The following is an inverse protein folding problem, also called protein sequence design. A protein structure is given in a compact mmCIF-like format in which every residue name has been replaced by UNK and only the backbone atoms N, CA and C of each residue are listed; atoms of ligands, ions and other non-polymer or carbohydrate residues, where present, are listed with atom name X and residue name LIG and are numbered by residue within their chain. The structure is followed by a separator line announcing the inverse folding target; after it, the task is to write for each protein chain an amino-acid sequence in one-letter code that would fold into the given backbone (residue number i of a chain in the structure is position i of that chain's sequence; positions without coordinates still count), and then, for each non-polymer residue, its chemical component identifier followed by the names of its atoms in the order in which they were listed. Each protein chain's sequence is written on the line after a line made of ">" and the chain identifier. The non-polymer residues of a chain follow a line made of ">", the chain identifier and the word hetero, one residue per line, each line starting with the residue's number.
data_IF_651226997767
#
_entry.id   IF_651226997767
#
_cell.length_a   1.000
_cell.length_b   1.000
_cell.length_c   1.000
_cell.angle_alpha   90.00
_cell.angle_beta   90.00
_cell.angle_gamma   90.00
#
_symmetry.space_group_name_H-M   'P 1'
#
loop_
_entity.id
_entity.type
_entity.pdbx_description
1 polymer ?
#
# COMPACT_ATOMS: atom_id res chain seq x y z
N UNK A 1 35.31 -42.01 26.60
CA UNK A 1 34.15 -41.58 26.53
C UNK A 1 34.40 -39.99 25.55
N UNK A 2 33.92 -40.53 24.26
CA UNK A 2 33.74 -39.46 23.14
C UNK A 2 32.51 -38.46 23.09
N UNK A 3 32.34 -37.34 23.52
CA UNK A 3 31.57 -36.59 23.79
C UNK A 3 31.04 -36.03 21.80
N UNK A 4 30.19 -36.59 21.47
CA UNK A 4 29.56 -35.74 20.34
C UNK A 4 28.95 -34.90 20.69
N UNK A 5 29.77 -34.04 19.74
CA UNK A 5 29.24 -32.55 19.59
C UNK A 5 27.78 -32.43 19.11
N UNK A 6 26.49 -32.10 18.98
CA UNK A 6 25.50 -32.06 18.70
C UNK A 6 25.34 -31.56 17.05
N UNK A 7 25.40 -32.24 15.72
CA UNK A 7 25.23 -31.73 14.68
C UNK A 7 24.24 -30.29 15.02
N UNK A 8 25.28 -29.01 14.21
CA UNK A 8 24.43 -27.31 14.10
C UNK A 8 23.71 -28.06 12.70
N UNK A 9 22.05 -28.53 13.34
CA UNK A 9 20.95 -28.36 12.53
C UNK A 9 20.79 -26.33 12.12
N UNK A 10 21.79 -26.50 10.36
CA UNK A 10 21.76 -25.26 9.78
C UNK A 10 19.95 -24.48 9.71
N UNK A 11 19.33 -24.31 10.93
CA UNK A 11 17.94 -23.78 10.70
C UNK A 11 17.80 -22.36 9.70
N UNK A 12 16.89 -22.59 9.07
CA UNK A 12 17.02 -21.68 7.55
C UNK A 12 16.90 -20.45 8.08
N UNK A 13 17.99 -19.76 8.12
CA UNK A 13 18.28 -17.81 8.32
C UNK A 13 16.86 -17.35 7.61
N UNK A 14 16.17 -17.11 8.44
CA UNK A 14 14.86 -16.27 7.71
C UNK A 14 15.23 -15.07 7.60
N UNK A 15 16.00 -14.94 6.29
CA UNK A 15 16.78 -13.26 5.87
C UNK A 15 15.61 -12.46 5.51
N UNK A 16 15.78 -11.66 6.61
CA UNK A 16 15.01 -10.51 7.08
C UNK A 16 15.14 -9.07 6.07
N UNK A 17 16.04 -9.33 4.99
CA UNK A 17 16.47 -8.85 3.55
C UNK A 17 15.54 -7.78 2.73
N UNK A 18 14.35 -9.16 2.82
CA UNK A 18 13.19 -8.82 1.74
C UNK A 18 12.02 -8.19 2.23
N UNK A 19 11.80 -8.17 3.78
CA UNK A 19 10.64 -7.60 4.89
C UNK A 19 10.74 -6.07 5.42
N UNK A 20 11.76 -5.43 4.77
CA UNK A 20 12.18 -3.95 5.31
C UNK A 20 11.68 -3.21 3.72
N UNK A 21 12.55 -4.46 2.35
CA UNK A 21 11.89 -3.86 1.59
C UNK A 21 10.56 -4.29 1.06
N UNK A 22 9.74 -4.95 1.53
CA UNK A 22 8.55 -5.02 0.91
C UNK A 22 7.20 -3.91 2.24
N UNK A 23 7.98 -4.00 3.24
CA UNK A 23 7.63 -2.76 4.24
C UNK A 23 7.32 -0.82 3.83
N UNK A 24 8.76 -0.81 3.11
CA UNK A 24 8.69 0.34 2.71
C UNK A 24 8.11 0.48 1.48
N UNK A 25 7.76 -0.32 0.87
CA UNK A 25 7.29 -0.47 -0.38
C UNK A 25 5.58 0.42 -0.08
N UNK A 26 4.82 -1.04 0.85
CA UNK A 26 3.83 -0.81 1.63
C UNK A 26 2.77 0.55 2.11
N UNK A 27 4.37 1.08 2.69
CA UNK A 27 4.37 2.39 3.73
C UNK A 27 4.59 3.33 2.39
N UNK A 28 5.26 3.35 1.50
CA UNK A 28 5.14 4.72 0.26
C UNK A 28 4.22 5.02 -0.47
N UNK A 29 4.32 3.68 -0.98
CA UNK A 29 3.43 3.28 -2.16
C UNK A 29 2.05 3.11 -1.91
N UNK A 30 1.69 1.92 -0.72
CA UNK A 30 0.05 2.21 -0.44
C UNK A 30 -0.47 3.48 0.51
N UNK A 31 0.61 4.05 0.68
CA UNK A 31 -0.08 5.09 1.12
C UNK A 31 0.06 6.84 0.26
N UNK A 32 0.84 6.89 -0.96
CA UNK A 32 0.52 7.25 -2.77
C UNK A 32 -1.13 7.14 -3.21
N UNK A 33 -1.32 5.75 -2.77
CA UNK A 33 -2.54 4.87 -3.56
C UNK A 33 -3.94 5.13 -2.97
N UNK A 34 -3.68 5.30 -1.25
CA UNK A 34 -4.65 5.58 -0.53
C UNK A 34 -4.93 7.26 -0.46
N UNK A 35 -3.91 7.99 -0.95
CA UNK A 35 -4.37 9.25 -1.09
C UNK A 35 -5.07 9.77 -2.71
N UNK A 36 -4.28 8.66 -3.86
CA UNK A 36 -5.24 8.84 -4.99
C UNK A 36 -6.64 8.26 -4.90
N UNK A 37 -6.57 7.51 -4.23
CA UNK A 37 -8.28 6.76 -4.03
C UNK A 37 -9.23 7.60 -3.78
N UNK A 38 -8.43 8.28 -1.93
CA UNK A 38 -9.34 9.20 -1.16
C UNK A 38 -9.80 10.37 -2.16
N UNK A 39 -8.93 11.21 -2.90
CA UNK A 39 -8.76 12.24 -3.99
C UNK A 39 -10.05 11.86 -5.12
N UNK A 40 -9.73 10.27 -5.46
CA UNK A 40 -11.00 10.12 -6.64
C UNK A 40 -12.27 9.84 -5.74
N UNK A 41 -12.11 9.94 -4.80
CA UNK A 41 -13.73 9.47 -4.40
C UNK A 41 -14.07 10.85 -3.80
N UNK A 42 -13.09 12.04 -3.53
CA UNK A 42 -13.52 13.50 -3.10
C UNK A 42 -13.92 14.29 -4.41
N UNK A 43 -13.45 13.72 -5.32
CA UNK A 43 -14.08 14.57 -6.74
C UNK A 43 -15.41 14.02 -7.44
N UNK A 44 -15.13 12.31 -7.24
CA UNK A 44 -16.81 11.78 -7.45
C UNK A 44 -17.68 11.65 -7.06
N UNK A 45 -17.60 12.23 -5.52
CA UNK A 45 -18.57 11.93 -4.81
C UNK A 45 -19.55 13.32 -5.50
N UNK A 46 -21.18 12.97 -4.87
CA UNK A 46 -21.95 14.38 -5.31
C UNK A 46 -21.19 15.44 -4.49
N UNK A 47 -21.66 17.05 -5.28
CA UNK A 47 -21.04 17.62 -4.30
C UNK A 47 -19.48 18.29 -4.10
N UNK A 48 -19.13 17.26 -5.03
CA UNK A 48 -17.59 17.87 -5.34
C UNK A 48 -16.86 18.27 -4.09
N UNK A 49 -15.59 18.55 -4.05
CA UNK A 49 -14.82 19.29 -2.64
C UNK A 49 -15.58 19.38 -1.49
N UNK A 50 -16.62 20.50 -1.64
CA UNK A 50 -17.69 21.01 -0.88
C UNK A 50 -18.76 20.41 0.15
N UNK A 51 -18.70 19.07 -0.36
CA UNK A 51 -19.35 17.81 0.12
C UNK A 51 -19.45 18.41 1.82
N UNK A 52 -19.46 18.79 2.63
CA UNK A 52 -19.70 19.65 3.65
C UNK A 52 -18.82 18.74 4.87
N UNK A 53 -18.70 18.71 6.29
CA UNK A 53 -18.11 18.12 7.03
C UNK A 53 -18.18 16.44 7.35
N UNK A 54 -19.81 16.10 7.20
CA UNK A 54 -19.70 14.64 6.96
C UNK A 54 -18.64 13.79 6.10
N UNK A 55 -18.93 14.27 4.81
CA UNK A 55 -17.87 13.99 3.74
C UNK A 55 -16.79 13.85 3.80
N UNK A 56 -16.44 15.22 4.36
CA UNK A 56 -15.07 15.16 4.57
C UNK A 56 -14.03 14.13 6.13
N UNK A 57 -14.96 13.48 6.79
CA UNK A 57 -14.53 12.91 8.12
C UNK A 57 -14.66 11.69 7.06
N UNK A 58 -15.62 11.30 6.26
CA UNK A 58 -15.86 9.72 5.73
C UNK A 58 -14.52 9.71 4.80
N UNK A 59 -14.04 10.77 4.16
CA UNK A 59 -12.80 10.70 3.36
C UNK A 59 -11.30 10.38 3.66
N UNK A 60 -11.51 10.90 5.39
CA UNK A 60 -10.19 10.97 5.97
C UNK A 60 -10.23 9.26 6.30
N UNK A 61 -11.09 9.16 7.37
CA UNK A 61 -11.65 7.52 7.91
C UNK A 61 -11.37 6.48 6.41
N UNK A 62 -11.80 6.59 5.31
CA UNK A 62 -11.10 6.08 4.65
C UNK A 62 -9.43 5.76 4.04
N UNK A 63 -8.60 6.77 4.16
CA UNK A 63 -7.41 6.74 3.92
C UNK A 63 -6.82 5.09 4.75
N UNK A 64 -7.00 5.00 6.28
CA UNK A 64 -6.56 4.35 7.22
C UNK A 64 -6.71 3.04 6.70
N UNK A 65 -8.45 2.07 6.29
CA UNK A 65 -8.82 1.10 5.69
C UNK A 65 -7.71 0.83 4.70
N UNK A 66 -7.87 1.55 3.32
CA UNK A 66 -7.07 1.16 2.03
C UNK A 66 -5.75 1.57 2.61
N UNK A 67 -4.98 2.16 3.51
CA UNK A 67 -3.34 2.08 3.55
C UNK A 67 -3.25 0.83 4.13
N UNK A 68 -3.74 0.48 5.03
CA UNK A 68 -3.99 -0.98 5.93
C UNK A 68 -4.40 -2.10 5.08
N UNK A 69 -4.78 -2.08 4.09
CA UNK A 69 -5.19 -3.23 2.98
C UNK A 69 -4.03 -3.21 2.35
N UNK A 70 -3.55 -2.12 1.78
CA UNK A 70 -2.17 -2.15 0.84
C UNK A 70 -1.14 -2.67 1.65
N UNK A 71 -0.94 -2.42 3.23
CA UNK A 71 0.14 -2.88 3.64
C UNK A 71 0.00 -4.61 3.93
N UNK A 72 -0.88 -5.13 4.36
CA UNK A 72 -1.51 -6.50 3.99
C UNK A 72 -1.19 -7.26 2.57
N UNK A 73 -1.35 -6.29 1.57
CA UNK A 73 -1.40 -6.75 0.08
C UNK A 73 0.17 -7.26 -0.36
N UNK A 74 1.38 -6.54 0.62
CA UNK A 74 2.47 -6.09 0.12
C UNK A 74 2.97 -7.63 0.66
N UNK A 75 2.43 -8.10 1.99
CA UNK A 75 2.87 -9.63 2.20
C UNK A 75 2.76 -10.66 1.73
N UNK A 76 1.94 -10.55 0.46
CA UNK A 76 1.46 -11.67 -0.33
C UNK A 76 2.12 -12.15 -1.47
N UNK A 77 3.23 -10.65 -1.46
CA UNK A 77 4.13 -11.03 -2.49
C UNK A 77 5.47 -11.83 -1.80
N UNK A 78 5.87 -12.78 -2.48
CA UNK A 78 7.20 -13.20 -2.35
C UNK A 78 8.36 -12.56 -2.52
N UNK A 79 8.50 -11.79 -3.30
CA UNK A 79 9.74 -10.64 -3.56
C UNK A 79 9.43 -9.33 -3.07
N UNK A 80 9.90 -9.05 -2.86
CA UNK A 80 10.03 -6.71 -2.65
C UNK A 80 10.16 -6.21 -3.93
N UNK A 81 10.53 -7.01 -5.22
CA UNK A 81 10.51 -6.34 -6.27
C UNK A 81 9.28 -6.26 -7.10
N UNK A 82 8.51 -7.29 -6.69
CA UNK A 82 7.48 -7.56 -7.41
C UNK A 82 6.52 -6.65 -6.28
N UNK A 83 6.47 -6.76 -5.27
CA UNK A 83 5.64 -5.84 -4.52
C UNK A 83 5.65 -3.95 -5.25
N UNK A 84 6.79 -3.82 -5.11
CA UNK A 84 6.80 -2.53 -5.77
C UNK A 84 6.53 -2.78 -6.87
N UNK A 85 6.71 -2.85 -8.08
CA UNK A 85 6.12 -3.47 -9.44
C UNK A 85 4.58 -3.06 -9.28
N UNK A 86 4.01 -4.21 -8.68
CA UNK A 86 2.31 -4.07 -8.76
C UNK A 86 1.97 -2.81 -7.82
N UNK A 87 2.51 -2.77 -6.67
CA UNK A 87 2.10 -1.04 -5.88
C UNK A 87 2.06 0.01 -6.68
N UNK A 88 3.43 -0.20 -7.64
CA UNK A 88 3.93 0.67 -8.04
C UNK A 88 2.80 0.97 -9.55
N UNK A 89 2.53 0.13 -10.36
CA UNK A 89 1.61 -0.10 -11.62
C UNK A 89 -0.09 0.36 -10.95
N UNK A 90 -0.22 -0.04 -9.61
CA UNK A 90 -1.37 0.05 -9.06
C UNK A 90 -1.32 1.99 -8.69
N UNK A 91 -0.53 2.71 -8.56
CA UNK A 91 -0.64 3.79 -8.60
C UNK A 91 -0.41 4.56 -9.36
N UNK A 92 -0.01 4.16 -10.66
CA UNK A 92 0.28 4.97 -11.98
C UNK A 92 -1.50 4.59 -12.31
N UNK A 93 -2.11 3.41 -12.24
CA UNK A 93 -3.47 3.78 -12.62
C UNK A 93 -3.99 4.50 -12.08
N UNK A 94 -4.47 4.76 -10.49
CA UNK A 94 -4.82 5.30 -9.44
C UNK A 94 -4.60 7.11 -9.66
N UNK A 95 -2.95 7.25 -9.81
CA UNK A 95 -3.23 8.90 -10.18
C UNK A 95 -3.62 9.01 -11.88
N UNK A 96 -3.32 8.10 -12.67
CA UNK A 96 -4.19 8.17 -13.96
C UNK A 96 -5.66 9.17 -13.98
N UNK A 97 -5.98 7.60 -13.03
CA UNK A 97 -7.75 8.10 -13.19
C UNK A 97 -8.38 9.41 -12.42
N UNK A 98 -7.33 9.92 -11.41
CA UNK A 98 -7.23 11.30 -10.74
C UNK A 98 -7.01 12.26 -11.53
N UNK A 99 -6.06 12.10 -12.56
CA UNK A 99 -5.71 13.22 -13.49
C UNK A 99 -7.18 13.34 -14.60
N UNK A 100 -7.43 11.84 -15.15
CA UNK A 100 -8.61 12.68 -15.73
C UNK A 100 -9.82 12.68 -15.21
N UNK A 101 -10.01 12.41 -13.89
CA UNK A 101 -11.35 12.77 -13.21
C UNK A 101 -11.39 14.07 -13.37
N UNK A 102 -9.90 14.26 -12.33
CA UNK A 102 -9.73 15.90 -12.34
C UNK A 102 -9.70 17.04 -13.65
N UNK A 103 -9.23 16.49 -14.97
CA UNK A 103 -9.37 17.09 -15.97
C UNK A 103 -10.73 17.33 -16.37
N UNK A 104 -11.92 16.67 -16.22
CA UNK A 104 -13.06 16.42 -16.56
C UNK A 104 -14.08 17.13 -15.34
N UNK A 105 -13.63 17.24 -14.53
CA UNK A 105 -14.82 18.00 -13.37
C UNK A 105 -14.00 19.46 -13.03
N UNK A 106 -12.48 19.56 -13.12
CA UNK A 106 -12.05 20.63 -12.91
C UNK A 106 -12.27 21.87 -14.38
#
# INVERSE_FOLDING_TARGET
>A
MSDKQPSSESRPRLQSRHWFGKGSAGLLLGFGLALALSGLFAWLGPGGIDGGGGKIQFNMWLISPIWCMALSFVFLFRTSARAWCWLGAANVVAFGALWIVRSVMA
#
